data_IF_029217770290
#
_entry.id   IF_029217770290
#
_cell.length_a   1.000
_cell.length_b   1.000
_cell.length_c   1.000
_cell.angle_alpha   90.00
_cell.angle_beta   90.00
_cell.angle_gamma   90.00
#
_symmetry.space_group_name_H-M   'P 1'
#
loop_
_entity.id
_entity.type
_entity.pdbx_description
1 polymer ?
#
# COMPACT_ATOMS: atom_id res chain seq x y z
N UNK A 1 -9.67 2.78 19.04
CA UNK A 1 -8.76 3.18 20.40
C UNK A 1 -7.22 3.80 19.95
N UNK A 2 -6.83 4.65 19.48
CA UNK A 2 -5.86 5.45 18.96
C UNK A 2 -3.87 4.93 20.22
N UNK A 3 -3.31 4.55 19.63
CA UNK A 3 -2.19 3.86 20.45
C UNK A 3 -0.99 5.44 20.28
N UNK A 4 -0.44 5.72 21.28
CA UNK A 4 0.82 6.85 20.86
C UNK A 4 1.83 6.27 20.12
N UNK A 5 2.41 6.97 19.54
CA UNK A 5 3.69 6.21 18.78
C UNK A 5 4.84 5.83 19.71
N UNK A 6 4.92 6.06 21.05
CA UNK A 6 5.50 5.70 22.03
C UNK A 6 5.16 4.23 23.04
N UNK A 7 4.03 4.06 22.48
CA UNK A 7 2.87 2.95 23.34
C UNK A 7 3.48 1.72 21.81
N UNK A 8 3.23 2.22 20.68
CA UNK A 8 3.54 1.03 20.03
C UNK A 8 4.87 0.42 19.42
N UNK A 9 5.68 1.60 19.66
CA UNK A 9 7.28 1.40 19.92
C UNK A 9 7.54 0.48 21.12
N UNK A 10 7.20 0.63 22.34
CA UNK A 10 6.77 -0.57 23.43
C UNK A 10 6.66 -1.88 23.21
N UNK A 11 5.47 -1.77 22.48
CA UNK A 11 4.81 -2.74 21.88
C UNK A 11 5.63 -3.71 21.17
N UNK A 12 6.35 -2.86 20.55
CA UNK A 12 7.10 -3.69 19.08
C UNK A 12 8.82 -4.13 19.89
N UNK A 13 8.58 -3.49 21.21
CA UNK A 13 10.30 -4.02 22.00
C UNK A 13 10.32 -5.02 23.00
N UNK A 14 8.74 -6.07 22.79
CA UNK A 14 8.27 -6.57 23.50
C UNK A 14 8.91 -8.17 23.27
N UNK A 15 10.10 -8.89 24.15
CA UNK A 15 9.96 -10.06 24.14
C UNK A 15 8.96 -11.16 23.40
N UNK A 16 9.18 -11.87 22.58
CA UNK A 16 8.03 -12.71 21.56
C UNK A 16 7.98 -14.07 22.46
N UNK A 17 9.77 -14.35 23.42
CA UNK A 17 9.46 -15.50 24.41
C UNK A 17 8.76 -15.33 25.14
N UNK A 18 9.11 -14.48 25.84
CA UNK A 18 8.44 -14.07 27.61
C UNK A 18 7.19 -13.94 27.19
N UNK A 19 6.46 -13.29 26.29
CA UNK A 19 5.24 -12.82 25.69
C UNK A 19 4.34 -14.67 25.66
N UNK A 20 5.30 -15.29 24.43
CA UNK A 20 4.72 -17.02 24.54
C UNK A 20 4.62 -17.62 26.01
N UNK A 21 5.56 -17.63 26.71
CA UNK A 21 5.84 -18.32 28.09
C UNK A 21 4.43 -17.49 28.47
N UNK A 22 4.47 -16.41 29.01
CA UNK A 22 2.97 -16.00 29.65
C UNK A 22 1.91 -16.50 29.23
N UNK A 23 1.74 -16.62 27.77
CA UNK A 23 0.53 -17.20 27.24
C UNK A 23 0.14 -18.66 27.77
N UNK A 24 1.61 -19.52 27.94
CA UNK A 24 1.30 -21.14 28.39
C UNK A 24 1.38 -21.65 27.31
N UNK A 25 2.12 -20.84 26.06
CA UNK A 25 3.26 -21.53 25.11
C UNK A 25 4.04 -22.73 25.02
N UNK A 26 3.93 -23.72 24.25
CA UNK A 26 5.79 -24.38 24.59
C UNK A 26 6.63 -24.05 23.45
N UNK A 27 7.62 -24.02 23.81
CA UNK A 27 8.94 -23.52 23.00
C UNK A 27 9.92 -24.43 22.87
N UNK A 28 10.83 -24.92 22.49
CA UNK A 28 11.84 -25.68 22.23
C UNK A 28 13.20 -25.04 21.60
N UNK A 29 14.23 -25.16 22.32
CA UNK A 29 15.25 -24.59 22.03
C UNK A 29 15.88 -24.70 20.85
N UNK A 30 16.11 -24.20 19.69
CA UNK A 30 16.71 -24.27 18.10
C UNK A 30 18.03 -23.57 17.79
N UNK A 31 19.11 -23.92 18.66
CA UNK A 31 20.65 -23.34 18.38
C UNK A 31 20.58 -21.95 19.23
N UNK A 32 20.44 -20.65 18.94
CA UNK A 32 20.22 -18.78 19.53
C UNK A 32 18.96 -18.75 19.28
N UNK A 33 17.69 -19.53 18.98
CA UNK A 33 16.65 -18.96 18.65
C UNK A 33 15.83 -20.40 19.29
N UNK A 34 14.45 -19.49 19.60
CA UNK A 34 13.33 -20.93 20.37
C UNK A 34 12.52 -21.17 18.83
N UNK A 35 11.75 -21.96 18.86
CA UNK A 35 10.84 -22.49 18.42
C UNK A 35 9.52 -22.68 18.76
N UNK A 36 8.58 -22.32 17.76
CA UNK A 36 6.95 -22.49 18.58
C UNK A 36 6.57 -24.26 18.48
N UNK A 37 6.21 -24.62 19.32
CA UNK A 37 5.93 -25.95 19.30
C UNK A 37 4.81 -26.11 18.49
N UNK A 38 3.51 -25.35 18.68
CA UNK A 38 2.26 -24.85 18.25
C UNK A 38 2.44 -24.79 16.76
N UNK A 39 3.40 -23.96 16.44
CA UNK A 39 3.70 -23.62 14.70
C UNK A 39 5.13 -23.99 14.59
N UNK A 40 5.54 -25.21 14.15
CA UNK A 40 6.53 -25.95 14.14
C UNK A 40 7.61 -25.00 12.76
N UNK A 41 7.33 -24.45 12.09
CA UNK A 41 7.45 -23.58 11.27
C UNK A 41 8.12 -22.04 11.90
N UNK A 42 7.76 -21.63 12.98
CA UNK A 42 7.83 -20.31 13.37
C UNK A 42 9.17 -20.30 14.23
N UNK A 43 9.79 -19.83 14.07
CA UNK A 43 11.32 -19.13 14.66
C UNK A 43 10.92 -18.15 15.76
N UNK A 44 11.05 -17.53 16.80
CA UNK A 44 11.47 -16.93 17.63
C UNK A 44 12.66 -16.03 18.70
N UNK A 45 13.06 -14.80 18.40
CA UNK A 45 14.83 -14.54 19.11
C UNK A 45 14.26 -12.91 19.32
N UNK A 46 14.60 -12.82 20.57
CA UNK A 46 13.92 -11.30 21.28
C UNK A 46 12.67 -10.84 20.87
N UNK A 47 12.45 -9.62 20.22
CA UNK A 47 11.68 -8.99 19.46
C UNK A 47 11.36 -9.67 18.26
N UNK A 48 12.15 -10.42 17.67
CA UNK A 48 12.00 -11.14 16.24
C UNK A 48 11.36 -12.41 15.91
N UNK A 49 10.61 -12.51 14.87
CA UNK A 49 10.06 -13.68 14.76
C UNK A 49 10.12 -14.45 13.50
N UNK A 50 9.97 -15.31 12.19
CA UNK A 50 10.16 -16.03 10.93
C UNK A 50 9.91 -16.96 10.86
N UNK A 51 8.78 -17.36 10.15
CA UNK A 51 7.84 -18.43 10.07
C UNK A 51 8.61 -18.89 8.49
N UNK A 52 9.60 -20.19 8.62
CA UNK A 52 10.49 -20.58 7.60
C UNK A 52 9.41 -21.13 6.28
N UNK A 53 8.02 -21.78 6.49
CA UNK A 53 7.57 -21.84 5.72
C UNK A 53 6.84 -20.98 4.40
N UNK A 54 7.10 -19.73 5.31
CA UNK A 54 6.20 -18.47 3.93
C UNK A 54 7.48 -18.00 4.00
N UNK A 55 8.69 -17.99 4.15
CA UNK A 55 9.76 -17.09 4.20
C UNK A 55 9.40 -15.61 4.39
N UNK A 56 9.24 -15.33 5.90
CA UNK A 56 8.13 -14.44 6.19
C UNK A 56 8.54 -14.10 7.76
N UNK A 57 8.97 -12.68 8.09
CA UNK A 57 9.21 -12.49 9.69
C UNK A 57 8.35 -11.07 9.88
N UNK A 58 8.44 -10.79 11.07
CA UNK A 58 8.26 -9.16 11.67
C UNK A 58 8.54 -9.28 13.08
N UNK A 59 7.85 -7.75 13.55
CA UNK A 59 7.94 -7.67 15.15
C UNK A 59 6.59 -8.18 15.73
N UNK A 60 6.73 -7.64 17.32
CA UNK A 60 5.42 -8.59 18.18
C UNK A 60 4.46 -8.05 17.60
N UNK A 61 4.05 -6.90 17.03
CA UNK A 61 2.59 -6.13 16.89
C UNK A 61 2.39 -7.50 15.56
N UNK A 62 3.49 -7.39 14.94
CA UNK A 62 2.57 -7.98 13.58
C UNK A 62 2.72 -9.66 13.82
N UNK A 63 3.75 -10.00 15.03
CA UNK A 63 3.61 -11.47 15.31
C UNK A 63 2.04 -11.77 15.83
N UNK A 64 1.30 -10.73 16.80
CA UNK A 64 0.08 -11.10 17.43
C UNK A 64 -1.03 -10.83 16.60
N UNK A 65 -0.66 -10.07 15.22
CA UNK A 65 -1.75 -9.76 14.36
C UNK A 65 -1.90 -11.49 13.60
N UNK A 66 -0.96 -11.81 13.31
CA UNK A 66 -0.77 -12.76 12.75
C UNK A 66 -1.21 -14.33 13.44
N UNK A 67 -0.81 -14.36 14.58
CA UNK A 67 -1.29 -15.79 15.41
C UNK A 67 -2.10 -15.63 16.50
N UNK A 68 -2.86 -14.45 16.85
CA UNK A 68 -3.75 -14.70 17.34
C UNK A 68 -4.78 -14.32 16.69
N UNK A 69 -4.77 -13.55 15.58
CA UNK A 69 -5.92 -13.16 14.77
C UNK A 69 -6.37 -11.68 15.13
N UNK A 70 -5.63 -10.68 15.93
CA UNK A 70 -6.18 -9.44 16.44
C UNK A 70 -5.83 -8.53 15.64
N UNK A 71 -6.59 -7.24 15.83
CA UNK A 71 -6.58 -6.29 15.45
C UNK A 71 -5.53 -5.33 15.99
N UNK A 72 -4.71 -4.77 14.87
CA UNK A 72 -3.71 -3.53 15.50
C UNK A 72 -3.91 -2.95 17.06
N UNK A 73 -4.90 -2.34 17.47
CA UNK A 73 -5.34 -1.81 18.74
C UNK A 73 -5.29 -3.37 19.48
N UNK A 74 -5.34 -3.97 19.64
CA UNK A 74 -5.92 -5.40 20.26
C UNK A 74 -4.33 -5.88 20.27
N UNK A 75 -3.50 -6.21 19.47
CA UNK A 75 -2.14 -6.64 19.33
C UNK A 75 -1.33 -5.72 20.47
N UNK A 76 -1.34 -4.18 20.24
CA UNK A 76 -0.93 -3.50 20.75
C UNK A 76 -1.05 -3.09 22.34
N UNK A 77 -2.19 -3.71 22.98
CA UNK A 77 -3.00 -3.70 23.97
C UNK A 77 -2.29 -5.40 24.69
N UNK A 78 -2.77 -6.48 23.69
CA UNK A 78 -2.21 -7.84 24.29
C UNK A 78 -0.42 -7.90 24.80
N UNK A 79 0.33 -6.86 24.42
CA UNK A 79 1.46 -6.37 24.33
C UNK A 79 1.99 -5.94 25.43
N UNK A 80 1.02 -4.88 25.50
CA UNK A 80 1.54 -3.37 26.41
C UNK A 80 0.98 -3.89 28.05
N UNK A 81 -0.36 -4.11 27.73
CA UNK A 81 -1.40 -3.91 28.86
C UNK A 81 -2.24 -2.73 28.91
N UNK A 82 -1.61 -2.12 28.07
CA UNK A 82 -2.23 -0.51 27.87
C UNK A 82 -3.29 -0.30 27.53
N UNK A 83 -4.54 0.42 27.46
CA UNK A 83 -5.53 0.85 26.60
C UNK A 83 -5.20 2.27 25.96
N UNK A 84 -5.80 1.84 24.37
CA UNK A 84 -5.53 3.23 23.98
C UNK A 84 -6.49 4.15 24.25
N UNK A 85 -6.00 5.53 24.59
CA UNK A 85 -6.89 7.01 24.51
C UNK A 85 -8.20 6.57 23.68
N UNK A 86 -9.60 6.57 24.05
CA UNK A 86 -10.27 6.89 22.97
C UNK A 86 -10.99 7.92 22.57
N UNK A 87 -10.77 8.17 21.29
CA UNK A 87 -10.69 9.68 20.80
C UNK A 87 -12.05 9.67 19.62
N UNK A 88 -13.05 9.90 19.27
CA UNK A 88 -14.64 9.75 18.56
C UNK A 88 -13.73 9.63 17.13
N UNK A 89 -14.34 9.07 16.39
CA UNK A 89 -13.78 9.08 14.64
C UNK A 89 -14.15 10.51 14.21
N UNK A 90 -13.03 11.04 14.21
CA UNK A 90 -13.13 12.47 13.08
C UNK A 90 -12.11 11.83 12.16
N UNK A 91 -11.69 11.95 11.04
CA UNK A 91 -11.00 12.02 10.38
C UNK A 91 -9.66 12.30 10.65
N UNK A 92 -9.00 11.51 10.29
CA UNK A 92 -7.26 12.32 10.95
C UNK A 92 -7.03 13.24 10.31
N UNK A 93 -6.69 14.36 10.99
CA UNK A 93 -5.88 15.52 10.43
C UNK A 93 -4.72 14.98 9.81
N UNK A 94 -4.51 15.75 8.25
CA UNK A 94 -3.11 15.32 8.17
C UNK A 94 -2.24 15.24 9.08
N UNK A 95 -1.44 14.47 9.12
CA UNK A 95 0.05 14.02 9.89
C UNK A 95 0.55 15.39 9.97
N UNK A 96 1.08 16.19 10.15
CA UNK A 96 1.25 17.64 10.94
C UNK A 96 2.26 18.11 9.62
N UNK A 97 3.28 16.51 9.61
CA UNK A 97 4.83 16.72 8.46
C UNK A 97 4.82 16.02 7.22
N UNK A 98 3.61 15.99 6.90
CA UNK A 98 3.54 15.38 5.02
C UNK A 98 3.52 16.69 4.29
N UNK A 99 4.68 16.20 3.80
CA UNK A 99 5.06 17.65 2.70
C UNK A 99 5.32 17.06 1.56
N UNK A 100 4.86 17.40 0.19
CA UNK A 100 4.92 17.05 -1.02
C UNK A 100 6.53 17.88 -1.48
N UNK A 101 7.22 16.58 -2.33
CA UNK A 101 8.65 17.03 -2.42
C UNK A 101 8.72 18.21 -3.55
N UNK A 102 9.44 19.06 -3.51
CA UNK A 102 9.54 20.48 -4.35
C UNK A 102 9.35 20.26 -5.51
N UNK A 103 8.66 21.18 -6.69
CA UNK A 103 8.80 20.88 -7.56
C UNK A 103 9.82 21.57 -8.52
N UNK A 104 10.18 20.61 -9.28
CA UNK A 104 10.95 21.55 -10.25
C UNK A 104 10.14 22.52 -11.38
N UNK A 105 10.93 23.43 -12.21
CA UNK A 105 10.29 24.55 -12.77
C UNK A 105 9.73 24.12 -14.16
N UNK A 106 10.11 22.71 -14.95
CA UNK A 106 9.83 22.19 -15.90
C UNK A 106 9.65 20.79 -15.57
N UNK A 107 9.32 19.67 -16.26
CA UNK A 107 9.06 18.48 -16.49
C UNK A 107 9.41 17.98 -17.69
N UNK A 108 10.23 18.18 -17.96
CA UNK A 108 10.73 17.64 -19.12
C UNK A 108 11.72 16.17 -19.23
N UNK A 109 12.54 16.26 -18.40
CA UNK A 109 12.88 14.71 -17.75
C UNK A 109 11.88 13.55 -17.63
N UNK A 110 10.92 14.05 -16.72
CA UNK A 110 9.53 13.30 -16.57
C UNK A 110 9.16 12.92 -17.85
N UNK A 111 8.78 13.38 -18.37
CA UNK A 111 7.92 13.43 -20.08
C UNK A 111 8.12 12.58 -21.00
N UNK A 112 9.83 13.06 -20.74
CA UNK A 112 10.81 12.27 -21.80
C UNK A 112 10.92 10.28 -20.93
N UNK A 113 11.17 10.32 -19.17
CA UNK A 113 11.12 9.19 -18.71
C UNK A 113 9.33 8.46 -19.26
N UNK A 114 8.81 9.05 -19.24
CA UNK A 114 7.48 8.05 -19.33
C UNK A 114 6.93 8.15 -20.96
N UNK A 115 7.64 8.82 -21.84
CA UNK A 115 7.28 8.84 -22.88
C UNK A 115 8.11 7.94 -23.62
N UNK A 116 9.82 8.08 -23.80
CA UNK A 116 10.79 7.19 -24.75
C UNK A 116 10.81 6.10 -23.78
N UNK A 117 11.11 5.86 -22.33
CA UNK A 117 11.18 4.73 -21.44
C UNK A 117 10.14 4.00 -21.09
N UNK A 118 8.74 4.69 -20.85
CA UNK A 118 7.60 3.95 -20.44
C UNK A 118 6.48 3.85 -21.41
N UNK A 119 6.36 4.30 -22.70
CA UNK A 119 5.46 4.37 -23.98
C UNK A 119 4.58 4.78 -23.81
N UNK A 120 4.10 5.48 -22.64
CA UNK A 120 3.04 6.43 -22.31
C UNK A 120 2.91 8.00 -23.21
N UNK A 121 1.61 7.48 -24.11
CA UNK A 121 1.76 9.12 -24.70
C UNK A 121 1.73 10.44 -24.14
N UNK A 122 2.39 11.35 -24.95
CA UNK A 122 2.54 12.44 -24.20
C UNK A 122 1.31 13.42 -23.86
N UNK A 123 0.86 13.42 -24.56
CA UNK A 123 -1.09 14.62 -24.21
C UNK A 123 -1.42 13.63 -23.12
N UNK A 124 -1.34 12.39 -22.85
CA UNK A 124 -1.83 11.88 -21.40
C UNK A 124 -0.97 11.68 -20.35
N UNK A 125 0.66 12.10 -20.46
CA UNK A 125 1.31 12.32 -19.40
C UNK A 125 1.02 14.13 -19.25
N UNK A 126 0.86 15.16 -20.12
CA UNK A 126 0.46 16.36 -19.85
C UNK A 126 -0.76 16.67 -19.58
N UNK A 127 -1.44 15.84 -19.93
CA UNK A 127 -3.15 15.93 -18.81
C UNK A 127 -3.16 15.60 -16.99
N UNK A 128 -2.14 14.59 -16.87
CA UNK A 128 -1.59 14.13 -15.31
C UNK A 128 -0.98 15.70 -15.13
N UNK A 129 -0.21 16.10 -15.32
CA UNK A 129 0.68 17.45 -15.16
C UNK A 129 -0.16 18.44 -15.14
N UNK A 130 -1.17 18.38 -15.95
CA UNK A 130 -1.71 19.80 -15.91
C UNK A 130 -3.03 19.39 -14.66
N UNK A 131 -2.91 18.47 -14.03
CA UNK A 131 -3.71 18.13 -12.93
C UNK A 131 -3.23 18.28 -11.80
N UNK A 132 -1.95 18.42 -11.72
CA UNK A 132 -0.89 18.75 -10.77
C UNK A 132 -1.06 17.21 -9.63
N UNK A 133 -1.48 16.29 -10.66
CA UNK A 133 -1.15 14.89 -9.74
C UNK A 133 -0.12 14.18 -10.60
N UNK A 134 0.32 14.28 -11.41
CA UNK A 134 1.48 14.15 -11.73
C UNK A 134 2.85 15.17 -11.85
N UNK A 135 3.98 15.36 -11.30
CA UNK A 135 5.49 16.15 -11.59
C UNK A 135 6.77 15.97 -11.06
N UNK A 136 7.63 16.57 -11.79
CA UNK A 136 9.22 16.45 -11.41
C UNK A 136 9.22 17.27 -10.32
N UNK A 137 10.39 16.27 -9.42
CA UNK A 137 10.79 16.68 -8.06
C UNK A 137 12.13 16.89 -8.44
N UNK A 138 12.42 18.31 -7.85
CA UNK A 138 13.46 19.24 -8.17
C UNK A 138 15.19 18.23 -7.69
N UNK A 139 14.98 17.91 -6.49
CA UNK A 139 16.07 17.54 -6.00
C UNK A 139 16.55 16.11 -6.79
N UNK A 140 16.27 15.20 -7.48
CA UNK A 140 16.59 14.22 -7.46
C UNK A 140 15.96 14.14 -8.97
N UNK A 141 14.90 14.40 -9.88
CA UNK A 141 14.18 14.18 -10.82
C UNK A 141 13.41 13.72 -11.10
N UNK A 142 12.86 12.75 -10.08
CA UNK A 142 12.46 12.07 -9.84
C UNK A 142 11.03 12.42 -10.45
N UNK A 143 10.26 11.25 -11.28
CA UNK A 143 8.53 11.32 -10.96
C UNK A 143 7.84 11.22 -9.87
N UNK A 144 6.67 11.97 -9.34
CA UNK A 144 5.98 11.80 -7.94
C UNK A 144 4.64 11.64 -8.90
N UNK A 145 4.11 10.96 -8.15
CA UNK A 145 2.33 10.37 -8.12
C UNK A 145 1.80 10.70 -6.90
N UNK A 146 1.26 11.48 -7.24
CA UNK A 146 0.45 12.58 -5.81
C UNK A 146 -1.05 11.61 -5.73
N UNK A 147 -1.26 11.26 -4.59
CA UNK A 147 -2.46 10.35 -3.76
C UNK A 147 -3.31 11.74 -3.29
N UNK A 148 -4.49 12.13 -3.26
CA UNK A 148 -5.26 13.13 -2.49
C UNK A 148 -6.74 12.48 -1.81
N UNK A 149 -7.08 13.00 -1.04
CA UNK A 149 -8.52 12.98 -0.79
C UNK A 149 -9.65 13.71 -1.41
N UNK A 150 -11.00 13.57 -0.81
CA UNK A 150 -11.75 13.89 -1.63
C UNK A 150 -11.72 15.34 -2.07
N UNK A 151 -11.74 15.76 -0.79
CA UNK A 151 -11.56 17.55 -0.88
C UNK A 151 -10.12 17.95 -1.96
N UNK A 152 -9.60 17.20 -2.59
CA UNK A 152 -8.50 17.36 -3.41
C UNK A 152 -6.98 17.66 -2.78
N UNK A 153 -7.00 17.55 -1.14
CA UNK A 153 -5.92 17.71 -0.58
C UNK A 153 -4.45 16.52 -0.47
N UNK A 154 -3.55 16.89 -0.99
CA UNK A 154 -2.49 15.84 -1.12
C UNK A 154 -2.50 15.05 0.57
N UNK A 155 -2.12 13.79 0.11
CA UNK A 155 -2.12 12.61 1.62
C UNK A 155 -1.15 11.89 1.21
N UNK A 156 -0.66 11.70 0.31
CA UNK A 156 0.53 10.65 -0.39
C UNK A 156 1.14 11.40 -1.28
N UNK A 157 2.16 10.54 -1.65
CA UNK A 157 2.84 10.87 -2.72
C UNK A 157 4.53 9.49 -2.81
N UNK A 158 3.68 9.11 -4.24
CA UNK A 158 4.74 8.18 -4.34
C UNK A 158 6.20 8.87 -5.25
N UNK A 159 7.26 8.45 -5.40
CA UNK A 159 8.13 8.52 -6.38
C UNK A 159 8.82 7.10 -7.29
N UNK A 160 9.34 7.46 -8.01
CA UNK A 160 9.80 6.52 -9.32
C UNK A 160 11.18 7.35 -9.85
N UNK A 161 12.21 7.09 -9.76
CA UNK A 161 13.31 7.35 -10.51
C UNK A 161 13.28 7.58 -11.97
N UNK A 162 13.62 8.44 -12.54
CA UNK A 162 14.03 8.62 -14.10
C UNK A 162 15.39 7.93 -14.53
N UNK A 163 16.41 7.81 -13.70
CA UNK A 163 17.97 7.94 -14.13
C UNK A 163 18.06 6.29 -14.39
N UNK A 164 19.10 5.86 -14.14
CA UNK A 164 19.47 4.34 -14.11
C UNK A 164 19.43 3.82 -12.84
N UNK A 165 19.21 4.52 -11.72
CA UNK A 165 19.18 3.33 -10.64
C UNK A 165 17.54 3.74 -10.48
N UNK A 166 17.37 2.45 -10.19
CA UNK A 166 15.88 2.22 -10.24
C UNK A 166 14.79 2.50 -8.96
N UNK A 167 15.41 3.63 -8.28
CA UNK A 167 14.49 4.40 -7.62
C UNK A 167 12.92 4.38 -7.12
N UNK A 168 12.17 3.75 -6.06
CA UNK A 168 10.71 3.93 -6.11
C UNK A 168 10.94 4.04 -4.38
N UNK A 169 10.15 4.82 -3.71
CA UNK A 169 9.44 4.57 -2.50
C UNK A 169 8.52 5.62 -2.77
N UNK A 170 7.67 5.85 -1.25
CA UNK A 170 6.88 6.67 -1.22
C UNK A 170 7.61 8.16 -0.30
N UNK A 171 6.87 9.29 -0.19
CA UNK A 171 7.41 10.16 0.91
C UNK A 171 6.81 10.02 1.82
N UNK A 172 7.85 10.47 2.86
CA UNK A 172 8.10 10.68 4.23
C UNK A 172 6.84 10.88 4.75
N UNK A 173 5.70 10.24 5.71
CA UNK A 173 4.88 11.16 6.35
C UNK A 173 3.60 10.62 4.92
N UNK A 174 3.33 9.71 4.14
CA UNK A 174 2.57 9.63 3.68
C UNK A 174 1.47 8.45 4.21
N UNK A 175 -0.19 9.02 4.26
CA UNK A 175 -1.11 8.57 4.19
C UNK A 175 -1.49 7.25 3.53
N UNK A 176 -1.02 5.95 3.68
CA UNK A 176 -1.35 4.49 3.06
C UNK A 176 -2.90 4.39 2.47
N UNK A 177 -4.03 4.84 3.48
CA UNK A 177 -5.31 5.21 2.79
C UNK A 177 -5.14 6.08 1.74
N UNK A 178 -4.85 6.04 1.28
CA UNK A 178 -4.46 7.26 -0.08
C UNK A 178 -3.86 6.95 -0.97
N UNK A 179 -3.81 6.59 -2.73
CA UNK A 179 -3.29 6.51 -4.18
C UNK A 179 -2.97 7.42 -4.74
N UNK A 180 -2.37 7.33 -6.02
CA UNK A 180 -2.39 7.71 -7.22
C UNK A 180 -3.87 7.50 -7.48
N UNK A 181 -4.55 8.22 -8.00
CA UNK A 181 -6.12 8.04 -8.37
C UNK A 181 -6.78 8.74 -9.47
N UNK A 182 -7.89 7.96 -9.96
CA UNK A 182 -8.81 8.85 -10.76
C UNK A 182 -9.86 8.92 -10.02
N UNK A 183 -10.43 9.66 -10.03
CA UNK A 183 -12.32 9.72 -9.40
C UNK A 183 -13.28 9.91 -10.85
N UNK A 184 -13.44 8.64 -11.56
CA UNK A 184 -14.74 8.65 -12.62
C UNK A 184 -16.21 8.80 -11.35
N UNK A 185 -16.83 8.72 -12.76
CA UNK A 185 -18.52 9.06 -12.09
C UNK A 185 -19.07 7.66 -12.31
N UNK A 186 -18.71 6.95 -12.62
CA UNK A 186 -19.61 5.75 -12.96
C UNK A 186 -19.18 4.42 -11.60
N UNK A 187 -19.46 2.86 -11.62
CA UNK A 187 -19.30 1.85 -10.83
C UNK A 187 -18.25 1.42 -10.52
N UNK A 188 -17.38 1.59 -11.75
CA UNK A 188 -16.11 0.85 -12.00
C UNK A 188 -14.84 1.00 -11.59
N UNK A 189 -14.09 0.50 -10.77
CA UNK A 189 -12.64 1.02 -9.82
C UNK A 189 -11.86 -0.36 -10.62
N UNK A 190 -10.74 0.53 -11.16
CA UNK A 190 -9.45 -0.57 -11.72
C UNK A 190 -8.54 -0.55 -10.59
N UNK A 191 -8.04 -1.53 -10.16
CA UNK A 191 -6.69 -1.22 -9.39
C UNK A 191 -5.70 -1.85 -9.45
N UNK A 192 -4.20 -1.43 -9.25
CA UNK A 192 -2.93 -1.64 -9.80
C UNK A 192 -2.01 -1.37 -8.85
N UNK A 193 -1.19 -2.52 -8.84
CA UNK A 193 -0.07 -2.13 -8.54
C UNK A 193 0.88 -0.93 -8.19
N UNK A 194 1.20 -0.11 -9.25
CA UNK A 194 1.56 0.83 -9.44
C UNK A 194 1.33 2.03 -10.38
N UNK A 195 1.15 2.93 -10.14
CA UNK A 195 0.67 4.48 -11.46
C UNK A 195 1.27 4.19 -12.89
N UNK A 196 2.55 3.40 -13.15
CA UNK A 196 2.49 3.40 -14.35
C UNK A 196 2.04 2.64 -14.82
N UNK A 197 1.65 0.97 -14.66
CA UNK A 197 0.60 0.55 -15.04
C UNK A 197 -0.75 0.98 -14.98
N UNK A 198 -1.42 1.74 -14.44
CA UNK A 198 -2.53 2.17 -14.61
C UNK A 198 -2.40 3.69 -15.54
N UNK A 199 -1.37 4.09 -16.11
CA UNK A 199 -1.42 5.12 -16.77
C UNK A 199 -1.70 4.07 -18.55
N UNK A 200 -0.73 3.17 -18.33
CA UNK A 200 -0.53 2.46 -19.16
C UNK A 200 -1.67 1.54 -19.55
N UNK A 201 -2.34 1.44 -18.62
CA UNK A 201 -3.93 0.49 -18.76
C UNK A 201 -4.75 1.40 -19.35
N UNK A 202 -5.02 2.83 -19.03
CA UNK A 202 -5.98 3.59 -19.29
C UNK A 202 -5.56 3.94 -21.21
N UNK A 203 -4.18 4.01 -21.27
CA UNK A 203 -4.00 3.96 -22.72
C UNK A 203 -4.18 3.12 -23.54
N UNK A 204 -4.25 1.84 -23.14
CA UNK A 204 -4.79 0.46 -23.84
C UNK A 204 -6.01 -0.08 -23.91
N UNK A 205 -6.98 1.02 -23.22
CA UNK A 205 -8.41 0.99 -23.03
C UNK A 205 -8.67 2.68 -22.86
N UNK A 206 -8.67 3.51 -24.02
CA UNK A 206 -9.09 4.67 -24.02
C UNK A 206 -10.60 5.14 -23.85
N UNK A 207 -11.07 4.49 -24.11
CA UNK A 207 -12.67 4.70 -24.45
C UNK A 207 -13.54 4.74 -22.97
N UNK A 208 -14.01 5.87 -22.85
CA UNK A 208 -15.20 6.07 -21.58
C UNK A 208 -13.82 6.37 -20.15
N UNK A 209 -12.33 6.46 -19.94
CA UNK A 209 -11.41 6.14 -19.00
C UNK A 209 -12.30 6.75 -18.25
N UNK A 210 -12.61 8.36 -18.40
CA UNK A 210 -12.72 9.12 -17.55
C UNK A 210 -13.70 9.25 -16.73
N UNK A 211 -14.67 8.46 -17.02
CA UNK A 211 -15.70 7.90 -16.31
C UNK A 211 -15.60 6.54 -15.42
N UNK A 212 -14.64 6.44 -15.80
CA UNK A 212 -14.22 5.11 -14.83
C UNK A 212 -13.51 5.34 -13.48
N UNK A 213 -13.33 5.18 -12.48
CA UNK A 213 -12.34 5.03 -11.27
C UNK A 213 -10.82 4.17 -11.71
N UNK A 214 -9.79 5.09 -11.25
CA UNK A 214 -8.91 3.84 -11.14
C UNK A 214 -7.73 4.29 -10.30
N UNK A 215 -7.50 3.23 -9.26
CA UNK A 215 -6.55 3.50 -7.95
C UNK A 215 -5.24 2.69 -8.47
N UNK A 216 -4.05 3.40 -8.24
CA UNK A 216 -2.83 2.26 -7.59
C UNK A 216 -2.46 2.35 -6.25
N UNK A 217 -2.08 1.68 -6.17
CA UNK A 217 -1.79 0.96 -4.69
C UNK A 217 -0.22 1.54 -4.21
N UNK A 218 0.27 1.40 -4.81
CA UNK A 218 1.84 1.98 -3.98
C UNK A 218 2.34 0.75 -3.76
N UNK A 219 2.21 -0.34 -4.17
CA UNK A 219 2.34 -1.70 -3.38
C UNK A 219 1.57 -2.45 -3.21
N UNK A 220 1.11 -3.49 -2.48
CA UNK A 220 0.20 -4.29 -2.39
C UNK A 220 -0.93 -4.36 -1.09
N UNK A 221 -0.38 -2.74 -0.19
CA UNK A 221 -1.19 -2.85 0.75
C UNK A 221 -3.14 -2.68 0.30
N UNK A 222 -4.06 -2.74 1.03
CA UNK A 222 -5.58 -2.55 0.86
C UNK A 222 -5.61 -1.41 1.29
N UNK A 223 -4.77 -0.66 2.57
CA UNK A 223 -5.47 0.31 3.18
C UNK A 223 -6.07 1.59 1.88
N UNK A 224 -5.48 1.98 1.12
CA UNK A 224 -6.18 2.95 -0.45
C UNK A 224 -6.92 2.38 -0.89
N UNK A 225 -7.67 0.69 -1.25
CA UNK A 225 -9.09 0.48 -1.80
C UNK A 225 -9.65 0.13 -0.91
N UNK A 226 -9.06 0.25 0.78
CA UNK A 226 -10.86 0.26 1.21
C UNK A 226 -11.08 1.26 1.89
N UNK A 227 -10.63 2.71 1.66
CA UNK A 227 -10.91 4.05 1.89
C UNK A 227 -11.00 4.28 0.93
N UNK A 228 -11.07 4.14 -0.28
CA UNK A 228 -11.17 4.27 -1.72
C UNK A 228 -12.81 4.33 -1.88
N UNK A 229 -13.00 2.69 -1.50
CA UNK A 229 -14.57 2.34 -1.79
C UNK A 229 -15.35 2.98 -0.15
N UNK A 230 -14.95 2.78 1.03
CA UNK A 230 -15.71 3.49 1.42
C UNK A 230 -16.32 5.33 1.20
N UNK A 231 -15.12 6.10 0.53
CA UNK A 231 -15.62 7.26 0.02
C UNK A 231 -16.35 6.99 -1.05
N UNK A 232 -16.69 6.27 -2.27
CA UNK A 232 -17.10 5.84 -3.36
C UNK A 232 -18.59 4.61 -3.32
N UNK A 233 -19.72 4.93 -2.64
CA UNK A 233 -20.52 4.17 -2.53
C UNK A 233 -21.00 3.50 -3.72
N UNK A 234 -21.10 4.57 -4.75
CA UNK A 234 -21.44 3.86 -5.91
C UNK A 234 -20.67 3.04 -6.93
N UNK A 235 -19.22 2.62 -6.04
CA UNK A 235 -18.47 1.76 -6.40
C UNK A 235 -19.59 0.05 -6.40
N UNK A 236 -19.77 -0.27 -7.55
CA UNK A 236 -20.41 -2.21 -7.58
C UNK A 236 -18.98 -3.14 -7.58
N UNK A 237 -18.25 -2.88 -8.46
CA UNK A 237 -17.27 -3.52 -9.56
C UNK A 237 -16.04 -2.86 -9.52
N UNK A 238 -15.22 -4.24 -8.50
CA UNK A 238 -13.71 -3.87 -8.39
C UNK A 238 -12.98 -5.10 -9.31
N UNK A 239 -11.76 -4.14 -10.52
CA UNK A 239 -11.27 -4.97 -11.48
C UNK A 239 -10.07 -4.98 -10.63
N UNK A 240 -9.19 -6.20 -10.29
CA UNK A 240 -8.03 -5.66 -9.46
C UNK A 240 -7.10 -6.50 -10.95
N UNK A 241 -6.26 -5.50 -11.24
CA UNK A 241 -5.43 -5.54 -12.62
C UNK A 241 -3.60 -5.21 -11.84
N UNK A 242 -3.75 -6.22 -10.81
CA UNK A 242 -2.40 -6.62 -10.79
C UNK A 242 -1.54 -7.19 -11.36
N UNK A 243 0.06 -7.08 -11.00
CA UNK A 243 0.79 -7.82 -11.90
C UNK A 243 0.59 -9.18 -12.39
N UNK A 244 0.87 -9.88 -13.26
CA UNK A 244 1.11 -11.56 -13.42
C UNK A 244 2.51 -11.92 -13.04
N UNK A 245 2.42 -11.70 -11.99
CA UNK A 245 3.31 -12.58 -11.55
C UNK A 245 3.20 -13.27 -10.02
N UNK A 246 3.82 -13.82 -9.25
CA UNK A 246 3.63 -14.87 -8.16
C UNK A 246 2.81 -13.99 -7.10
N UNK A 247 3.79 -12.61 -6.93
CA UNK A 247 3.47 -11.87 -5.95
C UNK A 247 1.91 -10.62 -6.17
N UNK A 248 1.62 -10.50 -7.26
CA UNK A 248 0.60 -9.60 -7.78
C UNK A 248 -0.65 -10.98 -7.41
N UNK A 249 -0.38 -12.27 -8.24
CA UNK A 249 -1.38 -13.19 -8.10
C UNK A 249 -1.94 -13.66 -6.66
N UNK A 250 -0.93 -13.85 -5.95
CA UNK A 250 -1.62 -13.60 -3.81
C UNK A 250 -1.76 -12.35 -3.60
N UNK A 251 -1.72 -11.62 -3.63
CA UNK A 251 -2.30 -10.05 -3.28
C UNK A 251 -3.32 -9.80 -4.00
N UNK A 252 -3.94 -10.32 -5.44
CA UNK A 252 -5.11 -10.15 -5.99
C UNK A 252 -6.17 -11.20 -5.31
N UNK A 253 -5.52 -12.55 -4.99
CA UNK A 253 -6.25 -13.69 -4.08
C UNK A 253 -6.49 -12.76 -2.73
N UNK A 254 -5.52 -12.50 -1.85
CA UNK A 254 -5.63 -11.35 -0.90
C UNK A 254 -6.81 -10.20 -1.27
N UNK A 255 -6.64 -9.65 -1.59
CA UNK A 255 -7.67 -7.86 -1.66
C UNK A 255 -9.31 -8.49 -1.96
N UNK A 256 -9.08 -9.78 -2.79
CA UNK A 256 -10.42 -10.10 -3.44
C UNK A 256 -11.24 -10.62 -2.15
N UNK A 257 -10.49 -11.72 -0.82
CA UNK A 257 -11.16 -11.77 0.23
C UNK A 257 -11.49 -10.74 1.37
N UNK A 258 -10.42 -9.72 0.85
CA UNK A 258 -10.70 -8.35 2.37
C UNK A 258 -11.69 -7.66 1.80
N UNK A 259 -12.01 -7.51 0.82
CA UNK A 259 -13.43 -6.53 -0.28
C UNK A 259 -14.94 -7.19 0.44
N UNK A 260 -15.35 -6.27 1.34
CA UNK A 260 -16.23 -6.72 1.64
C UNK A 260 -17.86 -7.26 0.51
N UNK A 261 -18.36 -8.22 1.47
CA UNK A 261 -19.81 -8.48 0.63
C UNK A 261 -20.28 -7.28 -0.40
N UNK A 262 -21.42 -7.84 -1.41
CA UNK A 262 -22.13 -6.81 -2.16
C UNK A 262 -21.12 -6.43 -3.27
N UNK A 263 -19.97 -6.27 -3.38
CA UNK A 263 -18.93 -6.22 -4.93
C UNK A 263 -18.71 -7.06 -5.30
N UNK A 264 -18.52 -6.80 -6.79
CA UNK A 264 -18.30 -7.86 -7.98
C UNK A 264 -17.27 -7.34 -8.21
N UNK A 265 -16.21 -8.59 -7.64
CA UNK A 265 -14.74 -8.76 -7.85
C UNK A 265 -13.86 -9.32 -9.04
N UNK A 266 -13.48 -8.81 -9.91
CA UNK A 266 -12.87 -9.17 -11.15
C UNK A 266 -11.27 -9.19 -11.08
N UNK A 267 -10.55 -10.24 -11.45
CA UNK A 267 -9.19 -10.39 -11.52
C UNK A 267 -9.12 -10.13 -12.93
N UNK A 268 -8.41 -9.05 -13.50
CA UNK A 268 -8.10 -8.45 -14.73
C UNK A 268 -6.24 -8.83 -14.74
N UNK A 269 -6.20 -10.20 -15.54
CA UNK A 269 -4.35 -10.25 -15.92
C UNK A 269 -3.57 -9.60 -16.89
N UNK A 270 -2.77 -8.91 -16.76
CA UNK A 270 -2.32 -8.87 -18.25
C UNK A 270 -1.63 -9.56 -18.85
N UNK A 271 -1.04 -9.83 -19.97
CA UNK A 271 -0.95 -10.96 -20.96
C UNK A 271 0.57 -10.84 -20.83
N UNK A 272 1.15 -10.18 -20.26
CA UNK A 272 2.78 -9.95 -19.67
C UNK A 272 2.51 -9.91 -18.40
N UNK A 273 4.44 -9.33 -18.06
CA UNK A 273 4.34 -9.36 -16.17
C UNK A 273 3.51 -8.35 -15.91
N UNK A 274 3.44 -6.94 -16.39
CA UNK A 274 2.73 -5.78 -15.87
C UNK A 274 2.30 -5.03 -17.20
N UNK A 275 1.01 -3.95 -16.97
CA UNK A 275 0.58 -3.68 -18.10
C UNK A 275 1.34 -2.90 -18.88
N UNK A 276 2.82 -2.35 -18.22
CA UNK A 276 3.49 -1.09 -19.20
C UNK A 276 4.10 -2.23 -19.86
N UNK A 277 4.66 -3.43 -19.88
CA UNK A 277 5.03 -4.13 -20.77
C UNK A 277 4.39 -4.79 -21.90
N UNK A 278 2.98 -4.29 -21.98
CA UNK A 278 2.49 -4.86 -23.31
C UNK A 278 2.21 -3.39 -24.26
N UNK A 279 2.55 -2.14 -23.86
CA UNK A 279 2.60 -0.90 -24.33
C UNK A 279 4.36 -1.33 -25.36
#
# INVERSE_FOLDING_TARGET
>A
MQYTEEQIIRANQTDIVSFLSAQGEQLGKSGKEYRWKKHDSVTVSGNRWYRHSQGRGGYPVDFVMEFYNATFPEAVKMLTGEEGEGRNSTCPAPSPDFRLPEKEENNDRIIRYLTENRGIEKNMVEEWIGSGDIYEEKKHHNVVFVGRDADGIPRYAHCRGTGETKYRGDVAESDKSYGFCHRGTDNQLFVFEAAIDLLSFIQLFPKDWKKRSYLSLGGISSAALMAFLSERPQITSVFLCLDNDHAGNEASEKLAIEIPDGYSVIRLKPSRKDWNEIL
#
